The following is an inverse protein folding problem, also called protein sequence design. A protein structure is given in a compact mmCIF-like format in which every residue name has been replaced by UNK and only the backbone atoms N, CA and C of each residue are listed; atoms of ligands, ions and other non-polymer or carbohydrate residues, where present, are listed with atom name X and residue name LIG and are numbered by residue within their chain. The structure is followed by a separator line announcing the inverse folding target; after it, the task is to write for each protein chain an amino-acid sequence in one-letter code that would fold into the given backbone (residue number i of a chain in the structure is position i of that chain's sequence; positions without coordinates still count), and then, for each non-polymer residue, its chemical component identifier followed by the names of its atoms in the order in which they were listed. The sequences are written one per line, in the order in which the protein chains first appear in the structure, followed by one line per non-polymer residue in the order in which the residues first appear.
data_IF_139186996013
#
_entry.id   IF_139186996013
#
_cell.length_a   1.000
_cell.length_b   1.000
_cell.length_c   1.000
_cell.angle_alpha   90.00
_cell.angle_beta   90.00
_cell.angle_gamma   90.00
#
_symmetry.space_group_name_H-M   'P 1'
#
loop_
_entity.id
_entity.type
_entity.pdbx_description
1 polymer ?
#
# COMPACT_ATOMS: atom_id res chain seq x y z
N UNK A 1 28.68 35.74 6.67
CA UNK A 1 27.71 34.88 7.36
C UNK A 1 26.76 34.68 7.07
N UNK A 2 26.51 33.36 5.93
CA UNK A 2 25.28 33.52 5.07
C UNK A 2 24.45 32.36 6.34
N UNK A 3 23.34 32.67 6.84
CA UNK A 3 22.13 32.31 7.36
C UNK A 3 21.89 31.27 6.15
N UNK A 4 22.07 30.36 6.63
CA UNK A 4 21.58 28.77 5.63
C UNK A 4 20.31 28.77 6.14
N UNK A 5 19.55 29.69 5.72
CA UNK A 5 17.80 28.59 5.61
C UNK A 5 17.50 27.65 5.95
N UNK A 6 16.17 27.30 6.85
CA UNK A 6 16.20 25.54 7.18
C UNK A 6 16.22 25.32 5.77
N UNK A 7 16.71 24.12 5.62
CA UNK A 7 16.62 23.52 4.51
C UNK A 7 15.13 22.69 4.82
N UNK A 8 14.23 22.23 3.79
CA UNK A 8 12.87 21.83 3.99
C UNK A 8 12.56 20.52 4.90
N UNK A 9 13.09 20.06 5.95
CA UNK A 9 13.07 18.71 6.35
C UNK A 9 12.38 19.11 8.24
N UNK A 10 11.54 20.28 8.41
CA UNK A 10 10.91 20.09 9.67
C UNK A 10 9.51 18.99 9.07
N UNK A 11 9.97 18.24 8.68
CA UNK A 11 8.84 16.70 8.04
C UNK A 11 9.39 15.71 8.58
N UNK A 12 10.36 15.72 9.18
CA UNK A 12 11.08 14.20 9.43
C UNK A 12 9.97 12.64 10.14
N UNK A 13 9.70 12.12 9.03
CA UNK A 13 8.92 11.06 9.41
C UNK A 13 8.97 10.18 10.50
N UNK A 14 8.69 10.14 11.73
CA UNK A 14 9.14 8.93 13.08
C UNK A 14 8.34 8.09 12.53
N UNK A 15 9.38 6.82 12.53
CA UNK A 15 8.27 5.38 12.23
C UNK A 15 7.92 4.87 13.67
N UNK A 16 6.40 4.15 13.23
CA UNK A 16 6.00 4.10 14.34
C UNK A 16 5.37 2.30 14.14
N UNK A 17 5.47 1.61 13.33
CA UNK A 17 5.48 0.29 13.45
C UNK A 17 5.66 -0.29 11.45
N UNK A 18 6.24 -1.56 11.92
CA UNK A 18 6.60 -2.32 10.16
C UNK A 18 6.28 -3.93 10.46
N UNK A 19 5.28 -3.76 9.89
CA UNK A 19 4.84 -5.16 10.02
C UNK A 19 5.22 -6.14 8.58
N UNK A 20 6.14 -7.23 8.34
CA UNK A 20 6.16 -7.54 7.19
C UNK A 20 5.86 -9.09 7.25
N UNK A 21 5.32 -9.70 6.10
CA UNK A 21 4.76 -11.16 5.73
C UNK A 21 5.47 -10.97 4.33
N UNK A 22 5.35 -12.98 3.80
CA UNK A 22 5.11 -13.71 2.97
C UNK A 22 3.88 -13.12 1.97
N UNK A 23 3.96 -13.24 0.92
CA UNK A 23 2.52 -12.57 0.33
C UNK A 23 1.67 -13.85 -0.05
N UNK A 24 2.11 -14.95 -0.25
CA UNK A 24 1.11 -16.04 -0.43
C UNK A 24 0.88 -16.27 1.09
N UNK A 25 0.96 -15.82 2.39
CA UNK A 25 -0.09 -15.87 3.65
C UNK A 25 -0.40 -14.64 2.93
N UNK A 26 -0.09 -13.28 2.81
CA UNK A 26 -1.50 -12.11 2.86
C UNK A 26 -2.25 -12.91 1.83
N UNK A 27 -1.85 -13.49 0.64
CA UNK A 27 -3.15 -14.01 -0.28
C UNK A 27 -3.91 -15.10 0.13
N UNK A 28 -3.08 -15.39 1.24
CA UNK A 28 -3.92 -17.09 1.31
C UNK A 28 -5.88 -16.71 1.89
N UNK A 29 -5.82 -15.39 2.23
CA UNK A 29 -7.37 -15.09 3.01
C UNK A 29 -7.55 -14.16 3.12
N UNK A 30 -8.61 -13.64 2.64
CA UNK A 30 -8.78 -12.07 2.17
C UNK A 30 -9.25 -11.39 3.50
N UNK A 31 -9.41 -12.08 4.71
CA UNK A 31 -9.74 -11.58 5.58
C UNK A 31 -8.43 -11.00 6.80
N UNK A 32 -7.42 -11.21 5.97
CA UNK A 32 -6.02 -10.70 6.31
C UNK A 32 -5.82 -9.16 6.16
N UNK A 33 -6.49 -8.33 5.18
CA UNK A 33 -7.37 -7.06 4.67
C UNK A 33 -7.25 -6.30 6.37
N UNK A 34 -8.80 -7.05 6.69
CA UNK A 34 -9.00 -6.63 7.47
C UNK A 34 -8.26 -6.17 9.08
N UNK A 35 -7.94 -7.92 9.22
CA UNK A 35 -7.43 -7.95 10.50
C UNK A 35 -6.22 -6.81 10.26
N UNK A 36 -5.19 -6.70 9.70
CA UNK A 36 -3.95 -5.64 9.03
C UNK A 36 -4.14 -4.22 9.38
N UNK A 37 -5.50 -4.00 8.37
CA UNK A 37 -6.57 -2.80 8.64
C UNK A 37 -6.83 -2.26 10.06
N UNK A 38 -7.06 -3.35 10.83
CA UNK A 38 -7.52 -2.95 12.33
C UNK A 38 -6.52 -2.85 12.97
N UNK A 39 -5.28 -3.39 13.23
CA UNK A 39 -4.11 -3.26 13.81
C UNK A 39 -3.35 -2.28 13.64
N UNK A 40 -3.36 -1.39 11.82
CA UNK A 40 -3.05 -0.53 11.91
C UNK A 40 -3.59 0.96 12.17
N UNK A 41 -5.05 1.01 12.26
CA UNK A 41 -5.75 1.48 12.66
C UNK A 41 -6.01 2.07 14.01
N UNK A 42 -5.42 1.15 14.86
CA UNK A 42 -5.75 1.02 16.44
C UNK A 42 -4.29 2.03 16.66
N UNK A 43 -3.12 1.48 15.92
CA UNK A 43 -1.62 2.06 16.17
C UNK A 43 -1.77 3.66 15.78
N UNK A 44 -2.30 4.25 14.54
CA UNK A 44 -2.49 5.47 13.88
C UNK A 44 -3.42 6.49 14.97
N UNK A 45 -4.48 5.84 15.67
CA UNK A 45 -5.70 6.35 16.64
C UNK A 45 -4.84 6.87 17.58
N UNK A 46 -3.62 6.55 18.23
CA UNK A 46 -2.80 6.52 19.37
C UNK A 46 -2.35 8.08 19.34
N UNK A 47 -2.35 8.61 20.43
CA UNK A 47 -2.47 10.05 20.41
C UNK A 47 -3.01 10.80 19.96
N UNK A 48 -4.36 10.37 19.20
CA UNK A 48 -4.96 11.64 18.98
C UNK A 48 -5.91 12.52 19.74
N UNK A 49 -6.13 13.60 19.95
CA UNK A 49 -7.31 14.20 20.76
C UNK A 49 -8.84 12.89 20.58
N UNK A 50 -9.17 12.92 19.67
CA UNK A 50 -9.90 11.71 19.59
C UNK A 50 -9.52 10.47 18.78
N UNK A 51 -9.00 9.60 19.62
CA UNK A 51 -8.47 7.97 18.70
C UNK A 51 -9.80 7.68 18.10
N UNK A 52 -10.63 7.32 18.48
CA UNK A 52 -11.60 6.41 18.05
C UNK A 52 -12.29 7.03 16.87
N UNK A 53 -12.63 8.16 16.89
CA UNK A 53 -12.92 8.86 15.16
C UNK A 53 -11.63 8.62 14.63
N UNK A 54 -10.90 8.94 14.79
CA UNK A 54 -9.59 8.95 14.06
C UNK A 54 -8.96 7.47 13.32
N UNK A 55 -9.42 5.75 14.45
CA UNK A 55 -9.42 5.09 14.31
C UNK A 55 -10.28 4.52 12.81
N UNK A 56 -11.54 5.22 13.06
CA UNK A 56 -12.28 4.43 11.92
C UNK A 56 -12.28 5.60 10.90
N UNK A 57 -11.73 6.75 10.75
CA UNK A 57 -12.00 6.94 9.44
C UNK A 57 -10.35 6.51 8.36
N UNK A 58 -9.43 6.11 9.25
CA UNK A 58 -8.07 5.54 8.89
C UNK A 58 -8.70 4.15 8.44
N UNK A 59 -9.29 3.22 9.54
CA UNK A 59 -9.88 1.84 8.63
C UNK A 59 -9.96 1.88 7.72
N UNK A 60 -11.19 2.60 7.28
CA UNK A 60 -11.53 2.71 6.01
C UNK A 60 -10.94 3.12 5.02
N UNK A 61 -10.16 3.89 5.20
CA UNK A 61 -8.72 4.34 4.16
C UNK A 61 -8.15 3.33 4.16
N UNK A 62 -6.73 2.93 4.80
CA UNK A 62 -6.21 1.81 4.95
C UNK A 62 -6.96 0.72 4.71
N UNK A 63 -8.31 0.08 5.13
CA UNK A 63 -8.89 -0.91 4.03
C UNK A 63 -8.35 -1.11 2.68
N UNK A 64 -8.66 0.19 1.98
CA UNK A 64 -9.18 0.05 0.60
C UNK A 64 -7.54 0.20 -0.47
N UNK A 65 -7.02 0.80 0.37
CA UNK A 65 -5.57 0.92 -0.03
C UNK A 65 -4.45 -0.61 0.08
N UNK A 66 -5.26 -1.97 1.39
CA UNK A 66 -4.40 -2.36 1.38
C UNK A 66 -5.49 -3.93 0.48
N UNK A 67 -6.85 -3.58 0.43
CA UNK A 67 -7.03 -4.54 -0.42
C UNK A 67 -6.55 -4.38 -2.34
N UNK A 68 -6.29 -2.88 -2.25
CA UNK A 68 -5.57 -2.61 -3.76
C UNK A 68 -3.89 -3.06 -3.63
N UNK A 69 -3.85 -3.48 -2.73
CA UNK A 69 -2.22 -3.95 -2.57
C UNK A 69 -2.53 -5.64 -3.04
N UNK A 70 -3.90 -6.27 -2.18
CA UNK A 70 -4.21 -7.18 -2.40
C UNK A 70 -4.44 -7.96 -3.84
N UNK A 71 -5.01 -6.73 -4.35
CA UNK A 71 -4.78 -7.11 -6.21
C UNK A 71 -4.09 -7.15 -6.66
N UNK A 72 -3.08 -6.41 -6.37
CA UNK A 72 -2.21 -5.93 -7.14
C UNK A 72 -0.52 -6.66 -6.90
N UNK A 73 -0.67 -7.76 -5.78
CA UNK A 73 0.98 -7.99 -5.97
C UNK A 73 0.05 -9.48 -6.56
N UNK A 74 1.85 -9.90 -6.96
CA UNK A 74 1.69 -11.82 -7.25
C UNK A 74 1.90 -12.44 -6.48
N UNK A 75 1.92 -13.64 -6.34
CA UNK A 75 1.85 -15.03 -5.27
C UNK A 75 3.55 -14.47 -4.54
N UNK A 76 4.66 -14.24 -4.84
CA UNK A 76 5.81 -13.97 -4.68
C UNK A 76 6.46 -13.10 -3.93
N UNK A 77 7.42 -13.65 -3.09
CA UNK A 77 7.95 -12.16 -2.09
C UNK A 77 7.42 -11.88 -0.73
N UNK A 78 7.64 -10.65 -0.76
CA UNK A 78 7.03 -10.07 0.69
C UNK A 78 6.75 -8.89 0.90
N UNK A 79 5.06 -8.58 1.26
CA UNK A 79 4.83 -7.28 1.73
C UNK A 79 5.03 -6.58 2.79
N UNK A 80 5.27 -5.68 2.92
CA UNK A 80 5.34 -4.66 4.35
C UNK A 80 4.28 -3.75 4.23
N UNK A 81 3.89 -3.44 5.51
CA UNK A 81 2.92 -2.55 5.94
C UNK A 81 3.80 -1.22 6.96
N UNK A 82 4.21 0.13 6.62
CA UNK A 82 4.91 0.56 7.64
C UNK A 82 4.09 2.28 7.90
N UNK A 83 3.86 1.93 9.09
CA UNK A 83 3.56 3.30 9.81
C UNK A 83 4.82 4.37 10.07
N UNK A 84 4.42 6.02 9.93
CA UNK A 84 5.78 7.03 9.80
C UNK A 84 4.23 8.25 10.77
N UNK A 85 4.60 8.73 11.39
CA UNK A 85 4.08 10.03 11.80
C UNK A 85 5.14 11.06 11.82
N UNK A 86 4.76 12.13 11.26
CA UNK A 86 5.06 13.47 11.29
C UNK A 86 4.19 14.58 11.84
N UNK A 87 4.78 16.07 12.38
CA UNK A 87 3.75 16.44 13.11
C UNK A 87 2.21 16.98 12.72
N UNK A 88 2.25 16.80 10.91
CA UNK A 88 1.48 17.34 9.50
C UNK A 88 0.47 15.85 9.70
N UNK A 89 0.96 14.94 9.41
CA UNK A 89 0.90 13.57 8.58
C UNK A 89 0.96 12.63 8.94
N UNK A 90 -0.22 11.52 9.54
CA UNK A 90 0.45 10.22 9.29
C UNK A 90 0.57 9.36 8.07
N UNK A 91 1.40 9.04 7.79
CA UNK A 91 1.81 8.17 6.47
C UNK A 91 1.84 6.48 6.47
N UNK A 92 0.55 5.67 5.91
CA UNK A 92 0.97 4.67 5.59
C UNK A 92 1.83 4.44 4.21
N UNK A 93 2.32 3.15 4.29
CA UNK A 93 3.10 2.88 3.33
C UNK A 93 3.13 1.24 2.89
N UNK A 94 3.20 0.96 1.87
CA UNK A 94 2.30 -0.65 1.54
C UNK A 94 3.50 -0.91 0.15
N UNK A 95 4.56 -1.68 0.89
CA UNK A 95 5.37 -2.43 -0.12
C UNK A 95 5.61 -3.49 -0.32
N UNK A 96 5.41 -4.32 -1.91
CA UNK A 96 5.74 -5.16 -2.07
C UNK A 96 6.29 -5.38 -3.81
N UNK A 97 6.57 -6.95 -3.92
CA UNK A 97 7.19 -6.78 -5.28
C UNK A 97 6.58 -7.04 -6.76
N UNK A 98 6.94 -6.11 -7.30
CA UNK A 98 6.07 -5.67 -9.06
C UNK A 98 5.75 -6.75 -9.53
N UNK A 99 4.61 -7.30 -10.66
CA UNK A 99 4.39 -8.23 -11.32
C UNK A 99 5.61 -8.97 -11.85
N UNK A 100 6.62 -8.20 -12.35
CA UNK A 100 7.60 -8.13 -13.17
C UNK A 100 9.24 -8.72 -12.30
N UNK A 101 8.78 -9.16 -11.34
CA UNK A 101 9.72 -9.33 -10.27
C UNK A 101 10.23 -10.93 -10.55
N UNK A 102 9.26 -11.95 -10.80
CA UNK A 102 10.09 -12.95 -11.18
C UNK A 102 9.77 -13.63 -12.96
N UNK A 103 9.76 -12.84 -13.73
CA UNK A 103 9.59 -13.01 -15.11
C UNK A 103 10.92 -14.13 -15.87
N UNK A 104 12.01 -14.12 -14.81
CA UNK A 104 13.41 -14.88 -14.93
C UNK A 104 13.31 -16.32 -14.69
N UNK A 105 12.66 -17.30 -14.83
CA UNK A 105 13.01 -18.84 -15.31
C UNK A 105 11.67 -19.53 -15.67
N UNK A 106 11.55 -20.04 -16.85
CA UNK A 106 10.67 -20.96 -17.30
C UNK A 106 11.70 -20.78 -19.34
N UNK A 107 12.77 -20.95 -19.23
CA UNK A 107 13.32 -21.86 -20.50
C UNK A 107 14.17 -22.78 -20.70
N UNK A 108 13.87 -23.72 -20.36
CA UNK A 108 14.08 -25.18 -21.64
C UNK A 108 13.21 -26.14 -21.77
N UNK A 109 12.24 -26.32 -22.92
CA UNK A 109 12.17 -27.78 -23.15
C UNK A 109 11.36 -28.90 -22.22
N UNK A 110 10.26 -28.87 -22.88
CA UNK A 110 9.80 -30.48 -23.26
C UNK A 110 8.46 -30.07 -24.42
N UNK A 111 8.70 -30.69 -25.16
CA UNK A 111 7.40 -30.75 -26.17
C UNK A 111 6.64 -31.82 -25.67
N UNK A 112 5.18 -31.49 -25.88
CA UNK A 112 4.35 -32.71 -25.99
C UNK A 112 2.77 -31.54 -25.86
N UNK A 113 2.53 -31.65 -27.23
CA UNK A 113 0.77 -31.15 -27.85
C UNK A 113 0.55 -32.04 -27.14
N UNK A 114 -0.50 -30.89 -26.58
CA UNK A 114 -2.47 -31.16 -26.44
C UNK A 114 -2.95 -29.47 -26.23
N UNK A 115 -3.85 -28.84 -27.33
CA UNK A 115 -4.55 -28.20 -27.07
C UNK A 115 -6.29 -28.69 -27.46
N UNK A 116 -7.66 -27.92 -27.26
CA UNK A 116 -7.87 -26.94 -26.43
C UNK A 116 -8.48 -27.00 -25.25
N UNK A 117 -8.99 -26.32 -24.07
CA UNK A 117 -10.30 -26.34 -23.56
C UNK A 117 -10.08 -25.02 -23.12
N UNK A 118 -11.43 -23.84 -22.88
CA UNK A 118 -10.98 -22.06 -22.77
C UNK A 118 -11.64 -21.66 -21.39
N UNK A 119 -11.36 -20.99 -20.73
CA UNK A 119 -12.01 -20.43 -19.73
C UNK A 119 -11.32 -19.96 -18.07
N UNK A 120 -10.13 -19.70 -18.14
CA UNK A 120 -10.39 -18.90 -16.87
C UNK A 120 -9.71 -17.38 -17.04
N UNK A 121 -10.34 -16.72 -16.63
CA UNK A 121 -10.17 -14.86 -16.06
C UNK A 121 -9.01 -15.05 -15.38
N UNK A 122 -7.64 -15.06 -16.23
CA UNK A 122 -6.57 -14.50 -15.53
C UNK A 122 -6.58 -12.98 -16.40
N UNK A 123 -7.49 -12.19 -15.29
CA UNK A 123 -7.46 -10.78 -15.06
C UNK A 123 -5.95 -10.41 -14.73
N UNK A 124 -5.12 -10.20 -15.81
CA UNK A 124 -3.58 -9.74 -15.77
C UNK A 124 -4.00 -7.91 -15.58
N UNK A 125 -3.78 -7.53 -14.58
CA UNK A 125 -4.54 -6.19 -14.38
C UNK A 125 -2.71 -5.59 -14.34
N UNK A 126 -2.55 -5.50 -16.30
CA UNK A 126 -2.08 -4.12 -16.23
C UNK A 126 -2.71 -3.17 -15.46
N UNK A 127 -1.61 -2.03 -15.00
CA UNK A 127 -2.48 -1.18 -14.28
C UNK A 127 -3.26 0.00 -15.39
N UNK A 128 -4.04 -0.60 -16.38
CA UNK A 128 -4.67 0.44 -16.57
C UNK A 128 -5.33 1.91 -16.53
N UNK A 129 -5.56 2.56 -16.74
CA UNK A 129 -6.10 3.94 -16.10
C UNK A 129 -7.15 3.70 -15.30
N UNK A 130 -7.78 2.98 -15.22
CA UNK A 130 -9.04 2.91 -14.18
C UNK A 130 -8.31 2.80 -12.70
N UNK A 131 -7.12 2.06 -12.42
CA UNK A 131 -6.57 2.33 -11.20
C UNK A 131 -6.19 3.37 -10.54
N UNK A 132 -5.95 4.57 -11.40
CA UNK A 132 -5.28 5.99 -11.62
C UNK A 132 -6.88 6.60 -11.04
N UNK A 133 -7.83 6.63 -11.74
CA UNK A 133 -9.21 7.06 -11.52
C UNK A 133 -9.66 6.55 -10.26
N UNK A 134 -9.23 5.37 -9.45
CA UNK A 134 -9.56 5.25 -8.48
C UNK A 134 -8.46 5.47 -7.15
N UNK A 135 -7.25 5.83 -7.46
CA UNK A 135 -6.63 6.50 -6.78
C UNK A 135 -6.87 8.00 -6.12
N UNK A 136 -7.40 8.75 -7.38
CA UNK A 136 -7.66 10.33 -7.29
C UNK A 136 -8.72 10.37 -6.86
N UNK A 137 -9.94 9.56 -6.91
CA UNK A 137 -11.00 9.14 -6.00
C UNK A 137 -10.69 9.14 -4.37
N UNK A 138 -10.23 7.99 -3.91
CA UNK A 138 -9.65 7.55 -2.92
C UNK A 138 -8.69 8.71 -2.24
N UNK A 139 -7.84 9.40 -2.65
CA UNK A 139 -7.28 10.54 -2.39
C UNK A 139 -7.80 11.86 -2.28
N UNK A 140 -9.10 11.91 -2.73
CA UNK A 140 -10.23 13.15 -3.09
C UNK A 140 -11.15 12.82 -1.64
N UNK A 141 -11.32 11.34 -1.73
CA UNK A 141 -12.47 11.04 0.04
C UNK A 141 -11.96 11.49 1.03
N UNK A 142 -10.38 10.84 1.12
CA UNK A 142 -9.54 10.63 2.54
C UNK A 142 -9.03 12.01 2.69
N UNK A 143 -9.01 12.87 1.45
CA UNK A 143 -8.01 14.16 1.60
C UNK A 143 -6.93 13.92 2.15
N UNK A 144 -6.26 12.97 1.60
CA UNK A 144 -5.02 12.34 1.49
C UNK A 144 -4.15 12.54 0.42
N UNK A 145 -2.78 12.75 0.56
CA UNK A 145 -1.60 12.44 -0.74
C UNK A 145 -1.63 10.91 -0.84
N UNK A 146 -2.01 10.33 -2.06
CA UNK A 146 -2.02 8.83 -2.35
C UNK A 146 -1.01 9.23 -3.65
N UNK A 147 0.10 7.86 -3.49
CA UNK A 147 1.06 8.19 -4.62
C UNK A 147 1.55 6.63 -4.94
N UNK A 148 1.57 6.29 -6.02
CA UNK A 148 2.78 4.77 -6.32
C UNK A 148 3.76 5.35 -6.53
N UNK A 149 4.75 4.52 -5.73
CA UNK A 149 6.26 4.73 -6.71
C UNK A 149 7.11 3.54 -6.85
N UNK A 150 8.15 3.15 -7.68
CA UNK A 150 8.60 2.39 -7.98
C UNK A 150 9.90 1.87 -6.16
N UNK A 151 9.60 1.21 -6.27
CA UNK A 151 10.81 0.74 -4.89
C UNK A 151 12.03 -0.40 -5.20
N UNK A 152 12.73 0.73 -5.89
CA UNK A 152 14.06 0.12 -6.38
C UNK A 152 13.74 -0.79 -7.64
N UNK A 153 14.79 -1.65 -8.32
CA UNK A 153 15.05 -2.55 -9.38
C UNK A 153 13.62 -3.16 -9.80
N UNK A 154 12.84 -3.62 -8.65
CA UNK A 154 11.42 -4.28 -9.36
C UNK A 154 10.27 -4.13 -8.03
N UNK A 155 10.76 -3.37 -6.95
CA UNK A 155 9.19 -3.11 -6.06
C UNK A 155 8.34 -1.82 -6.43
N UNK A 156 7.37 -2.17 -6.03
CA UNK A 156 6.02 -1.48 -5.61
C UNK A 156 5.74 -1.18 -4.19
N UNK A 157 5.54 0.59 -4.20
CA UNK A 157 5.08 0.93 -2.70
C UNK A 157 4.22 2.04 -3.20
N UNK A 158 2.59 1.66 -2.42
CA UNK A 158 1.55 3.08 -2.28
C UNK A 158 1.95 3.18 -1.07
N UNK A 159 2.06 4.42 -0.88
CA UNK A 159 2.25 5.69 -0.19
C UNK A 159 0.97 6.73 -0.19
N UNK A 160 0.66 6.79 1.30
CA UNK A 160 -0.56 7.85 1.20
C UNK A 160 -0.41 8.95 2.80
N UNK A 161 -0.20 9.74 2.60
CA UNK A 161 -0.07 10.72 3.84
C UNK A 161 -1.35 11.17 3.86
N UNK A 162 -2.24 10.61 5.00
CA UNK A 162 -3.15 11.33 5.73
C UNK A 162 -2.91 12.44 6.86
N UNK A 163 -3.47 13.76 7.16
CA UNK A 163 -4.08 14.73 7.95
C UNK A 163 -3.64 14.14 9.25
N UNK A 164 -2.45 14.89 9.91
CA UNK A 164 -2.87 14.66 11.42
C UNK A 164 -4.24 15.79 12.31
N UNK A 165 -4.78 16.34 11.65
CA UNK A 165 -5.58 16.96 11.88
C UNK A 165 -7.25 16.79 11.36
N UNK A 166 -7.86 16.62 12.58
CA UNK A 166 -9.03 16.28 12.53
C UNK A 166 -10.37 16.76 12.10
N UNK A 167 -9.47 17.86 10.44
CA UNK A 167 -10.92 18.82 10.30
C UNK A 167 -11.57 17.43 8.70
N UNK A 168 -12.08 16.76 9.34
CA UNK A 168 -13.16 15.94 8.83
C UNK A 168 -14.90 16.16 9.05
N UNK A 169 -14.75 17.53 8.50
CA UNK A 169 -15.95 18.77 8.38
C UNK A 169 -16.99 17.78 7.19
#
# INVERSE_FOLDING_TARGET
MEEEAPSFDDYAFAPMVSLEMNVAMFKSRWQFCDRITEYLSDILGQGHSDPARYSNFLSVAANELIELAFRSTGELGRIRFSLYRSAAFNRLRIAFPGEEAFGRKHTSARSGEYLPVPDTESGYLVMKSDGTVLLSDLATIFRAAIRIEKDGGQGIQIIADFPSAEDFR
#
